data_IF_190912295072
#
_entry.id   IF_190912295072
#
_cell.length_a   1.000
_cell.length_b   1.000
_cell.length_c   1.000
_cell.angle_alpha   90.00
_cell.angle_beta   90.00
_cell.angle_gamma   90.00
#
_symmetry.space_group_name_H-M   'P 1'
#
loop_
_entity.id
_entity.type
_entity.pdbx_description
1 polymer ?
#
# COMPACT_ATOMS: atom_id res chain seq x y z
N UNK A 1 2.61 -20.77 4.73
CA UNK A 1 1.53 -20.62 3.55
C UNK A 1 1.14 -19.43 2.77
N UNK A 2 1.03 -18.78 1.34
CA UNK A 2 0.50 -17.95 1.17
C UNK A 2 -1.15 -17.91 1.64
N UNK A 3 -1.66 -16.71 1.84
CA UNK A 3 -3.00 -16.24 2.01
C UNK A 3 -3.27 -15.82 1.04
N UNK A 4 -2.57 -14.95 0.04
CA UNK A 4 -3.08 -14.37 -1.12
C UNK A 4 -2.11 -13.53 -1.70
N UNK A 5 -2.68 -13.41 -2.48
CA UNK A 5 -1.73 -12.22 -3.17
C UNK A 5 -2.20 -11.32 -4.36
N UNK A 6 -1.79 -9.82 -4.24
CA UNK A 6 -2.43 -8.61 -5.08
C UNK A 6 -1.45 -8.14 -6.34
N UNK A 7 -1.45 -7.74 -7.32
CA UNK A 7 -1.18 -6.73 -7.76
C UNK A 7 -1.89 -5.79 -8.31
N UNK A 8 -0.86 -4.27 -8.33
CA UNK A 8 -1.85 -3.25 -9.22
C UNK A 8 -0.95 -2.11 -9.82
N UNK A 9 -1.13 -1.43 -10.93
CA UNK A 9 -0.83 -0.96 -11.63
C UNK A 9 -1.31 0.91 -11.88
N UNK A 10 -1.01 1.76 -11.28
CA UNK A 10 -1.12 3.10 -11.33
C UNK A 10 -0.66 4.43 -12.23
N UNK A 11 -0.81 4.77 -12.97
CA UNK A 11 -0.32 5.77 -13.64
C UNK A 11 0.17 7.18 -12.68
N UNK A 12 1.70 7.56 -12.53
CA UNK A 12 2.24 8.33 -11.89
C UNK A 12 1.25 9.84 -12.06
N UNK A 13 1.30 10.07 -13.30
CA UNK A 13 0.20 11.46 -13.28
C UNK A 13 -1.29 11.65 -13.03
N UNK A 14 -1.65 10.18 -12.85
CA UNK A 14 -3.22 10.33 -12.43
C UNK A 14 -3.23 10.57 -10.69
N UNK A 15 -1.90 10.12 -10.13
CA UNK A 15 -1.87 10.22 -8.55
C UNK A 15 -1.36 11.81 -8.29
N UNK A 16 -0.30 11.67 -8.70
CA UNK A 16 -0.04 13.04 -8.70
C UNK A 16 -0.91 14.16 -8.86
N UNK A 17 -1.88 14.14 -9.85
CA UNK A 17 -2.86 15.00 -9.83
C UNK A 17 -3.99 15.05 -8.48
N UNK A 18 -4.23 13.90 -8.21
CA UNK A 18 -5.51 13.76 -7.12
C UNK A 18 -4.19 13.99 -5.77
N UNK A 19 -2.84 14.02 -5.63
CA UNK A 19 -2.45 14.58 -4.72
C UNK A 19 -2.42 15.88 -4.36
N UNK A 20 -2.74 16.54 -5.40
CA UNK A 20 -3.05 18.44 -5.23
C UNK A 20 -4.61 18.89 -4.53
N UNK A 21 -4.45 17.37 -4.44
CA UNK A 21 -6.24 17.72 -3.82
C UNK A 21 -6.04 17.52 -1.67
N UNK A 22 -6.10 18.19 -1.17
CA UNK A 22 -5.88 18.02 0.52
C UNK A 22 -6.66 16.97 1.28
N UNK A 23 -7.84 16.81 0.88
CA UNK A 23 -8.43 15.75 0.95
C UNK A 23 -8.39 14.48 0.51
N UNK A 24 -7.72 14.22 -0.71
CA UNK A 24 -7.31 12.92 -1.41
C UNK A 24 -5.69 12.71 -0.43
N UNK A 25 -5.30 13.21 -0.22
CA UNK A 25 -3.62 13.38 0.21
C UNK A 25 -3.91 13.25 1.76
N UNK A 26 -4.77 13.77 2.71
CA UNK A 26 -4.96 13.48 3.98
C UNK A 26 -5.69 12.06 4.43
N UNK A 27 -6.17 11.21 3.22
CA UNK A 27 -6.89 10.11 3.41
C UNK A 27 -6.26 9.23 2.96
N UNK A 28 -5.51 9.34 2.28
CA UNK A 28 -4.83 8.01 1.62
C UNK A 28 -3.89 8.07 2.16
N UNK A 29 -2.53 8.85 2.62
CA UNK A 29 -1.32 8.73 3.13
C UNK A 29 -1.07 9.36 4.82
N UNK A 30 -0.94 8.18 5.30
CA UNK A 30 0.13 8.24 6.69
C UNK A 30 0.87 9.96 6.67
N UNK A 31 0.64 10.72 8.24
CA UNK A 31 2.00 11.79 8.58
C UNK A 31 3.35 11.11 8.04
N UNK A 32 3.25 9.96 7.95
CA UNK A 32 4.78 9.34 8.08
C UNK A 32 5.31 9.56 6.44
N UNK A 33 3.95 8.62 5.84
CA UNK A 33 4.26 8.70 4.72
C UNK A 33 4.14 9.92 3.55
N UNK A 34 3.83 10.88 4.29
CA UNK A 34 3.20 11.94 3.88
C UNK A 34 4.71 12.94 3.85
N UNK A 35 5.59 12.74 5.00
CA UNK A 35 6.69 13.63 4.88
C UNK A 35 7.89 12.51 4.00
N UNK A 36 7.98 11.31 4.00
CA UNK A 36 8.44 10.20 3.10
C UNK A 36 8.29 9.86 1.64
N UNK A 37 7.72 10.99 1.06
CA UNK A 37 7.05 10.99 -0.09
C UNK A 37 7.32 12.64 -0.09
N UNK A 38 7.55 13.77 0.47
CA UNK A 38 7.51 14.90 0.46
C UNK A 38 6.96 15.18 -1.22
N UNK A 39 7.64 15.67 -2.06
CA UNK A 39 6.78 16.07 -3.56
C UNK A 39 7.59 14.90 -4.91
N UNK A 40 7.89 13.68 -4.27
CA UNK A 40 8.28 12.89 -4.93
C UNK A 40 6.95 11.89 -5.56
N UNK A 41 6.14 12.30 -6.52
CA UNK A 41 5.10 11.71 -7.11
C UNK A 41 5.09 9.89 -7.23
N UNK A 42 6.44 9.59 -7.74
CA UNK A 42 6.61 8.24 -8.16
C UNK A 42 6.41 7.91 -6.69
N UNK A 43 6.88 8.09 -5.87
CA UNK A 43 6.13 7.64 -4.33
C UNK A 43 5.22 7.30 -3.94
N UNK A 44 4.56 8.82 -4.00
CA UNK A 44 3.03 8.68 -3.75
C UNK A 44 2.38 7.52 -4.70
N UNK A 45 2.83 7.42 -5.97
CA UNK A 45 1.75 6.45 -6.96
C UNK A 45 2.42 5.24 -6.54
N UNK A 46 3.94 4.58 -6.43
CA UNK A 46 3.68 3.48 -5.57
C UNK A 46 3.17 2.68 -4.25
N UNK A 47 3.16 4.09 -3.47
CA UNK A 47 2.36 3.50 -2.30
C UNK A 47 1.35 3.24 -2.36
N UNK A 48 0.41 4.23 -3.08
CA UNK A 48 -1.13 3.92 -3.55
C UNK A 48 -1.25 2.52 -4.09
N UNK A 49 -0.44 2.49 -5.30
CA UNK A 49 -0.12 0.91 -5.76
C UNK A 49 0.18 -0.15 -5.02
N UNK A 50 0.85 -0.07 -3.63
CA UNK A 50 1.02 -0.71 -2.76
C UNK A 50 -0.48 -1.37 -2.11
N UNK A 51 -0.73 -0.66 -1.69
CA UNK A 51 -2.30 -0.62 -0.60
C UNK A 51 -3.70 -0.88 -1.70
N UNK A 52 -3.56 -1.03 -2.91
CA UNK A 52 -4.46 -1.44 -3.74
C UNK A 52 -4.01 -2.92 -3.70
N UNK A 53 -2.83 -3.33 -4.24
CA UNK A 53 -2.40 -4.36 -3.79
C UNK A 53 -2.73 -5.49 -2.87
N UNK A 54 -2.66 -4.65 -1.29
CA UNK A 54 -2.61 -5.34 0.08
C UNK A 54 -3.99 -5.56 -0.11
N UNK A 55 -5.10 -4.79 -0.15
CA UNK A 55 -6.39 -5.48 -0.24
C UNK A 55 -6.93 -6.34 -1.74
N UNK A 56 -6.09 -6.23 -2.55
CA UNK A 56 -6.54 -7.53 -3.87
C UNK A 56 -6.05 -8.79 -2.89
N UNK A 57 -5.16 -8.45 -2.34
CA UNK A 57 -4.21 -10.29 -1.77
C UNK A 57 -5.13 -10.03 -0.50
N UNK A 58 -6.41 -9.34 0.05
CA UNK A 58 -7.10 -9.42 1.29
C UNK A 58 -8.28 -10.36 0.63
N UNK A 59 -8.83 -10.06 -0.94
CA UNK A 59 -9.77 -10.23 -1.69
C UNK A 59 -11.10 -9.75 -1.28
N UNK A 60 -11.14 -8.14 -0.21
CA UNK A 60 -11.55 -7.35 0.43
C UNK A 60 -11.86 -5.91 -0.89
N UNK A 61 -11.26 -5.82 -1.57
CA UNK A 61 -11.11 -4.48 -1.91
C UNK A 61 -11.06 -3.13 -0.61
N UNK A 62 -11.65 -2.04 -0.91
CA UNK A 62 -11.69 -1.29 0.02
C UNK A 62 -13.11 -0.86 0.11
N UNK A 63 -12.98 -0.54 1.34
CA UNK A 63 -14.88 -0.32 1.67
C UNK A 63 -14.13 -0.09 3.47
N UNK A 64 -14.54 -1.20 4.44
CA UNK A 64 -14.55 -1.59 5.58
C UNK A 64 -12.89 -0.90 5.70
N UNK A 65 -11.67 -1.75 5.24
CA UNK A 65 -10.53 -0.89 5.23
C UNK A 65 -10.28 0.43 4.43
N UNK A 66 -9.88 1.22 4.97
CA UNK A 66 -9.21 2.55 4.47
C UNK A 66 -7.86 2.59 3.62
N UNK A 67 -7.51 3.27 2.82
CA UNK A 67 -6.03 3.47 1.87
C UNK A 67 -5.16 3.56 3.44
N UNK A 68 -5.48 4.75 4.09
CA UNK A 68 -4.90 5.04 5.47
C UNK A 68 -4.39 4.26 6.71
N UNK A 69 -5.09 3.36 6.92
CA UNK A 69 -4.77 2.01 7.34
C UNK A 69 -3.87 1.21 6.98
N UNK A 70 -3.34 1.43 5.81
CA UNK A 70 -2.39 0.54 4.99
C UNK A 70 -1.07 1.52 4.65
N UNK A 71 -0.01 1.87 5.84
CA UNK A 71 1.03 2.48 5.90
C UNK A 71 2.54 2.30 5.23
N UNK A 72 2.74 2.48 3.87
CA UNK A 72 3.62 1.90 3.11
C UNK A 72 4.98 2.98 3.55
N UNK A 73 6.79 2.64 3.87
CA UNK A 73 7.32 2.97 4.29
C UNK A 73 8.49 2.57 3.72
N UNK A 74 9.89 3.03 3.89
CA UNK A 74 11.08 2.14 3.71
C UNK A 74 11.83 2.21 4.49
N UNK A 75 12.49 0.89 4.40
CA UNK A 75 13.52 0.89 5.37
C UNK A 75 15.30 1.77 4.79
N UNK A 76 16.11 1.54 5.82
CA UNK A 76 17.25 2.60 5.54
C UNK A 76 17.66 1.87 4.08
N UNK A 77 17.50 0.65 3.56
CA UNK A 77 18.33 0.15 2.57
C UNK A 77 16.90 0.50 1.11
N UNK A 78 16.06 1.20 1.51
CA UNK A 78 15.07 1.41 0.19
C UNK A 78 14.03 0.97 0.11
N UNK A 79 13.89 -0.38 0.86
CA UNK A 79 12.62 -1.71 0.72
C UNK A 79 11.30 -1.50 1.32
N UNK A 80 10.59 -1.53 0.83
CA UNK A 80 9.16 -1.32 1.08
C UNK A 80 8.56 -2.06 2.15
N UNK A 81 8.29 -1.72 3.15
CA UNK A 81 7.22 -2.38 4.12
C UNK A 81 6.30 -2.11 4.55
N UNK A 82 5.49 -2.11 5.34
CA UNK A 82 3.95 -2.06 5.47
C UNK A 82 3.43 -2.08 7.30
N UNK A 83 2.70 -1.39 7.07
CA UNK A 83 2.50 -1.28 8.62
C UNK A 83 0.69 -1.17 8.67
N UNK A 84 -0.17 -2.04 9.34
CA UNK A 84 -1.26 -2.10 9.32
C UNK A 84 -1.85 -1.31 10.24
N UNK A 85 -3.19 -0.66 10.18
CA UNK A 85 -3.46 0.04 11.21
C UNK A 85 -4.97 -0.13 11.10
N UNK A 86 -5.94 -0.56 12.92
CA UNK A 86 -7.40 -0.69 12.52
C UNK A 86 -7.95 -1.92 12.14
N UNK A 87 -9.33 -1.63 10.85
CA UNK A 87 -9.76 -2.75 10.45
C UNK A 87 -8.95 -2.92 9.38
N UNK A 88 -7.87 -2.53 8.49
CA UNK A 88 -6.71 -3.52 8.03
C UNK A 88 -6.16 -4.31 8.93
N UNK A 89 -5.34 -4.10 10.04
CA UNK A 89 -4.96 -5.18 10.56
C UNK A 89 -5.63 -5.82 11.72
N UNK A 90 -7.45 -5.87 11.40
CA UNK A 90 -8.34 -6.76 11.66
C UNK A 90 -8.27 -7.74 10.95
N UNK A 91 -8.47 -7.35 10.03
CA UNK A 91 -8.85 -8.11 8.33
C UNK A 91 -7.15 -9.42 8.67
N UNK A 92 -6.26 -9.00 8.52
CA UNK A 92 -5.15 -9.50 8.37
C UNK A 92 -5.16 -10.33 10.06
N UNK A 93 -5.39 -10.16 11.09
CA UNK A 93 -5.62 -11.01 12.09
C UNK A 93 -6.56 -12.20 11.94
N UNK A 94 -8.30 -11.77 11.21
CA UNK A 94 -9.22 -12.45 11.01
C UNK A 94 -8.99 -13.42 9.58
N UNK A 95 -7.41 -13.50 8.84
CA UNK A 95 -7.15 -14.44 7.91
C UNK A 95 -5.84 -14.94 8.44
N UNK A 96 -5.39 -14.93 9.21
CA UNK A 96 -4.39 -15.22 10.09
C UNK A 96 -2.71 -15.15 9.44
N UNK A 97 -3.20 -14.12 8.75
CA UNK A 97 -2.15 -13.59 8.30
C UNK A 97 -0.79 -12.68 8.96
N UNK A 98 0.61 -13.27 8.77
CA UNK A 98 1.51 -12.67 9.92
C UNK A 98 2.56 -11.84 9.10
N UNK A 99 2.47 -11.87 8.02
CA UNK A 99 3.46 -11.29 7.13
C UNK A 99 3.02 -10.40 6.11
N UNK A 100 3.25 -9.45 5.53
CA UNK A 100 3.23 -9.06 4.13
C UNK A 100 4.29 -8.39 3.29
N UNK A 101 4.18 -9.12 2.16
CA UNK A 101 5.92 -8.79 1.46
C UNK A 101 5.02 -7.79 0.10
N UNK A 102 6.10 -6.81 0.28
CA UNK A 102 5.65 -5.84 -0.99
C UNK A 102 6.80 -5.57 -1.89
N UNK A 103 6.40 -4.77 -3.17
CA UNK A 103 7.68 -4.91 -4.42
C UNK A 103 6.54 -3.82 -4.54
N UNK A 104 7.81 -2.99 -5.09
CA UNK A 104 7.39 -1.90 -6.12
C UNK A 104 8.17 -1.40 -7.16
N UNK A 105 7.56 -1.62 -8.77
CA UNK A 105 8.71 -1.11 -9.75
C UNK A 105 7.85 0.21 -10.17
N UNK A 106 8.40 1.28 -10.37
CA UNK A 106 8.55 2.47 -10.84
C UNK A 106 8.68 2.49 -12.72
N UNK A 107 8.06 3.13 -13.26
CA UNK A 107 9.37 3.63 -14.49
C UNK A 107 8.29 4.80 -15.04
N UNK A 108 8.79 5.56 -15.96
CA UNK A 108 8.64 7.13 -16.24
C UNK A 108 7.00 7.24 -15.97
N UNK A 109 6.04 6.34 -16.34
CA UNK A 109 4.38 6.85 -15.91
C UNK A 109 4.32 5.78 -15.50
N UNK A 110 4.32 4.73 -14.55
CA UNK A 110 3.54 3.73 -14.52
C UNK A 110 4.41 3.31 -12.80
N UNK A 111 3.84 3.24 -12.05
CA UNK A 111 4.02 2.53 -10.92
C UNK A 111 3.30 1.30 -10.66
N UNK A 112 3.81 -0.32 -10.21
CA UNK A 112 3.51 -1.21 -9.71
C UNK A 112 3.76 -1.64 -8.83
N UNK A 113 2.95 -2.53 -8.69
CA UNK A 113 2.86 -2.78 -7.11
C UNK A 113 2.87 -4.33 -6.97
N UNK A 114 3.17 -5.13 -5.80
CA UNK A 114 3.12 -7.09 -5.92
C UNK A 114 2.95 -6.81 -4.32
N UNK A 115 1.84 -7.49 -3.96
CA UNK A 115 2.05 -8.11 -2.57
C UNK A 115 1.57 -9.51 -2.23
N UNK A 116 2.34 -10.17 -1.39
CA UNK A 116 1.98 -11.23 -1.28
C UNK A 116 1.83 -11.38 0.89
N UNK A 117 0.40 -11.61 1.26
CA UNK A 117 0.32 -12.24 2.16
C UNK A 117 0.39 -13.33 2.84
N UNK A 118 0.74 -13.35 3.61
CA UNK A 118 1.53 -14.81 4.36
C UNK A 118 1.24 -14.97 5.47
N UNK A 119 0.66 -16.37 5.87
CA UNK A 119 -0.20 -17.44 7.16
C UNK A 119 0.48 -18.19 7.51
N UNK A 120 0.40 -18.31 8.94
CA UNK A 120 1.41 -19.37 9.22
C UNK A 120 0.70 -20.35 9.12
N UNK A 121 1.94 -21.37 8.78
CA UNK A 121 1.70 -22.88 8.52
C UNK A 121 1.56 -23.58 9.83
N UNK A 122 0.65 -24.24 9.55
CA UNK A 122 -0.24 -25.66 10.91
C UNK A 122 0.30 -26.85 10.59
#
# INVERSE_FOLDING_TARGET
MIAGIGTDIVEIGRVAKACGHSSFWNRVYTAKEQEMIGKNMSRAAGNFAVKEAIVKAFGTGFGKIQPIQIEVLRDPAGKPYVNLYKEAEQQAKTMGVEGIFVSISNEKEYALAFAVAEKRER
#
